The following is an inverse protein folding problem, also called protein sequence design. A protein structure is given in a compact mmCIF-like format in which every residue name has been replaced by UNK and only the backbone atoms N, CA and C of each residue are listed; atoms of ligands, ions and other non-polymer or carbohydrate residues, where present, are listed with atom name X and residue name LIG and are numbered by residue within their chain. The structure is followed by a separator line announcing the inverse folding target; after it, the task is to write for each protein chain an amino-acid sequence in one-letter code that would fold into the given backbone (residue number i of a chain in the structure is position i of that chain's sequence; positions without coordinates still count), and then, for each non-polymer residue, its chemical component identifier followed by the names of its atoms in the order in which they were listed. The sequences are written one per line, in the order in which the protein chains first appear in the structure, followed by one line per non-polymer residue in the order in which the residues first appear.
data_IF_130583209517
#
_entry.id   IF_130583209517
#
_cell.length_a   1.000
_cell.length_b   1.000
_cell.length_c   1.000
_cell.angle_alpha   90.00
_cell.angle_beta   90.00
_cell.angle_gamma   90.00
#
_symmetry.space_group_name_H-M   'P 1'
#
loop_
_entity.id
_entity.type
_entity.pdbx_description
1 polymer ?
#
# COMPACT_ATOMS: atom_id res chain seq x y z
N UNK A 1 -4.62 6.87 19.82
CA UNK A 1 -4.82 5.62 19.22
C UNK A 1 -5.45 4.57 19.19
N UNK A 2 -7.10 5.37 19.24
CA UNK A 2 -8.23 4.89 18.74
C UNK A 2 -8.92 4.55 17.18
N UNK A 3 -8.15 5.78 16.83
CA UNK A 3 -8.35 6.64 15.28
C UNK A 3 -7.68 5.24 14.03
N UNK A 4 -6.04 4.84 14.58
CA UNK A 4 -5.63 4.20 13.89
C UNK A 4 -6.25 2.30 14.11
N UNK A 5 -6.72 2.25 14.89
CA UNK A 5 -7.38 0.81 15.06
C UNK A 5 -8.85 1.13 13.97
N UNK A 6 -9.88 1.88 14.51
CA UNK A 6 -11.02 2.31 13.84
C UNK A 6 -10.56 1.73 12.45
N UNK A 7 -9.74 2.89 12.17
CA UNK A 7 -9.04 3.08 10.22
C UNK A 7 -9.13 1.50 9.78
N UNK A 8 -8.10 0.67 10.68
CA UNK A 8 -7.71 -0.59 10.34
C UNK A 8 -8.93 -1.91 10.01
N UNK A 9 -9.96 -1.54 11.03
CA UNK A 9 -11.23 -2.46 11.12
C UNK A 9 -12.10 -2.08 10.00
N UNK A 10 -12.27 -0.84 9.74
CA UNK A 10 -12.89 0.22 8.86
C UNK A 10 -12.58 -0.50 7.14
N UNK A 11 -11.65 -0.47 7.20
CA UNK A 11 -10.38 -0.98 5.65
C UNK A 11 -11.05 -2.70 5.50
N UNK A 12 -10.88 -3.46 6.64
CA UNK A 12 -10.58 -4.91 6.70
C UNK A 12 -11.68 -5.29 5.59
N UNK A 13 -13.05 -4.07 7.01
CA UNK A 13 -14.09 -4.99 6.96
C UNK A 13 -14.98 -4.36 5.33
N UNK A 14 -14.42 -3.20 4.91
CA UNK A 14 -14.79 -2.81 3.79
C UNK A 14 -14.11 -3.89 2.42
N UNK A 15 -13.01 -3.93 2.44
CA UNK A 15 -12.21 -5.01 1.86
C UNK A 15 -12.79 -6.07 1.12
N UNK A 16 -12.84 -6.96 3.05
CA UNK A 16 -14.16 -8.12 2.98
C UNK A 16 -14.99 -8.14 2.06
N UNK A 17 -15.86 -7.10 2.75
CA UNK A 17 -17.31 -6.92 1.99
C UNK A 17 -17.48 -6.94 0.46
N UNK A 18 -16.83 -6.03 0.05
CA UNK A 18 -16.54 -5.93 -1.82
C UNK A 18 -16.18 -6.85 -2.06
N UNK A 19 -15.06 -7.81 -2.18
CA UNK A 19 -14.69 -8.76 -2.16
C UNK A 19 -15.52 -10.14 -2.36
N UNK A 20 -16.03 -10.42 -1.07
CA UNK A 20 -17.16 -11.50 -0.68
C UNK A 20 -18.69 -10.88 -1.80
N UNK A 21 -18.80 -9.45 -1.97
CA UNK A 21 -20.24 -9.15 -2.90
C UNK A 21 -19.55 -9.62 -4.10
N UNK A 22 -18.50 -9.40 -4.84
CA UNK A 22 -18.06 -9.68 -6.45
C UNK A 22 -18.11 -11.17 -6.37
N UNK A 23 -17.59 -11.87 -5.23
CA UNK A 23 -17.07 -13.22 -5.61
C UNK A 23 -17.61 -14.14 -4.80
N UNK A 24 -18.80 -14.08 -4.53
CA UNK A 24 -19.74 -14.85 -3.44
C UNK A 24 -18.62 -15.97 -1.97
N UNK A 25 -17.33 -15.46 -2.37
CA UNK A 25 -16.71 -16.25 -1.40
C UNK A 25 -16.22 -15.57 -0.34
N UNK A 26 -16.32 -16.26 0.72
CA UNK A 26 -15.66 -15.94 2.11
C UNK A 26 -14.28 -15.74 2.49
N UNK A 27 -13.64 -16.97 1.94
CA UNK A 27 -12.37 -17.02 1.98
C UNK A 27 -11.54 -15.84 1.03
N UNK A 28 -11.92 -15.92 -0.35
CA UNK A 28 -11.13 -14.93 -0.41
C UNK A 28 -11.71 -13.13 -0.36
N UNK A 29 -12.84 -13.28 0.54
CA UNK A 29 -12.71 -11.42 1.29
C UNK A 29 -11.67 -11.97 2.47
N UNK A 30 -11.23 -12.58 2.89
CA UNK A 30 -10.28 -13.09 3.87
C UNK A 30 -8.94 -12.93 3.85
N UNK A 31 -8.75 -12.88 2.50
CA UNK A 31 -7.25 -13.59 1.83
C UNK A 31 -6.84 -12.01 1.73
N UNK A 32 -7.80 -11.57 0.35
CA UNK A 32 -7.36 -9.79 0.19
C UNK A 32 -7.53 -8.95 1.01
N UNK A 33 -8.29 -8.90 2.24
CA UNK A 33 -8.34 -8.11 3.48
C UNK A 33 -6.92 -7.49 3.77
N UNK A 34 -5.80 -9.19 4.22
CA UNK A 34 -4.68 -9.12 4.15
C UNK A 34 -3.42 -9.00 3.02
N UNK A 35 -4.16 -9.70 2.25
CA UNK A 35 -2.99 -8.46 1.10
C UNK A 35 -2.77 -7.85 0.59
N UNK A 36 -3.88 -6.68 0.59
CA UNK A 36 -4.09 -5.33 0.44
C UNK A 36 -2.71 -4.36 1.35
N UNK A 37 -2.82 -4.57 2.85
CA UNK A 37 -1.86 -3.62 3.21
C UNK A 37 -0.30 -4.58 3.23
N UNK A 38 -0.02 -5.93 2.92
CA UNK A 38 1.19 -6.59 2.45
C UNK A 38 1.47 -5.63 1.36
N UNK A 39 1.03 -5.55 0.44
CA UNK A 39 0.83 -5.50 -1.23
C UNK A 39 1.45 -3.51 -1.11
N UNK A 40 0.65 -2.88 -0.44
CA UNK A 40 0.92 -1.45 0.01
C UNK A 40 2.22 -1.32 0.46
N UNK A 41 2.23 -2.37 1.05
CA UNK A 41 3.67 -2.28 2.36
C UNK A 41 4.83 -2.50 1.12
N UNK A 42 4.80 -3.28 0.49
CA UNK A 42 5.72 -3.73 -0.63
C UNK A 42 5.74 -2.81 -1.82
N UNK A 43 4.67 -2.28 -1.87
CA UNK A 43 4.60 -0.81 -3.23
C UNK A 43 5.34 0.43 -2.89
N UNK A 44 5.08 0.75 -1.72
CA UNK A 44 5.70 1.79 -0.98
C UNK A 44 7.39 1.62 -0.94
N UNK A 45 7.90 0.38 -0.32
CA UNK A 45 8.70 0.09 -0.76
C UNK A 45 9.92 0.04 -1.61
N UNK A 46 9.07 0.00 -2.99
CA UNK A 46 9.69 -0.28 -4.11
C UNK A 46 9.57 1.27 -4.78
N UNK A 47 8.49 1.81 -4.36
CA UNK A 47 8.20 3.30 -4.33
C UNK A 47 9.61 4.26 -3.84
N UNK A 48 9.45 4.22 -2.73
CA UNK A 48 10.58 4.39 -1.89
C UNK A 48 12.32 4.59 -2.74
N UNK A 49 12.36 3.12 -3.08
CA UNK A 49 13.90 2.85 -3.56
C UNK A 49 13.71 3.28 -4.65
N UNK A 50 12.66 3.48 -5.82
CA UNK A 50 12.93 3.86 -7.06
C UNK A 50 12.90 5.44 -7.21
N UNK A 51 12.34 6.05 -6.39
CA UNK A 51 12.26 7.86 -6.61
C UNK A 51 13.96 8.04 -5.32
N UNK A 52 13.94 7.37 -4.66
CA UNK A 52 15.45 7.42 -4.14
C UNK A 52 16.59 7.49 -4.84
N UNK A 53 16.45 6.85 -5.84
CA UNK A 53 17.70 6.97 -7.06
C UNK A 53 16.89 7.91 -8.22
N UNK A 54 16.03 8.01 -8.30
CA UNK A 54 16.08 9.51 -9.01
C UNK A 54 16.37 10.25 -9.00
N UNK A 55 15.79 11.12 -6.94
CA UNK A 55 16.07 12.12 -5.94
C UNK A 55 17.78 12.33 -6.28
N UNK A 56 18.44 10.94 -6.05
CA UNK A 56 19.47 11.00 -6.10
C UNK A 56 20.28 11.70 -7.46
N UNK A 57 19.76 10.89 -8.74
CA UNK A 57 19.80 11.43 -10.50
C UNK A 57 20.39 13.05 -10.26
N UNK A 58 19.02 13.62 -9.67
CA UNK A 58 18.66 14.76 -10.21
C UNK A 58 19.45 15.58 -8.97
N UNK A 59 19.81 14.94 -7.64
CA UNK A 59 20.94 15.84 -6.98
C UNK A 59 22.25 15.65 -7.53
N UNK A 60 22.72 14.86 -8.20
CA UNK A 60 24.20 14.69 -8.64
C UNK A 60 23.92 15.84 -10.35
N UNK A 61 23.14 15.74 -10.84
CA UNK A 61 23.02 16.74 -11.85
C UNK A 61 23.07 18.35 -11.44
N UNK A 62 22.49 18.31 -10.23
CA UNK A 62 22.21 19.63 -9.75
C UNK A 62 23.67 20.07 -9.34
N UNK A 63 24.48 19.43 -8.71
CA UNK A 63 25.67 19.53 -8.12
C UNK A 63 26.50 19.99 -9.28
N UNK A 64 26.53 19.38 -10.93
CA UNK A 64 27.25 19.21 -12.10
C UNK A 64 26.94 20.85 -12.78
N UNK A 65 25.93 21.28 -12.27
CA UNK A 65 25.44 22.38 -12.97
C UNK A 65 25.76 23.65 -12.26
N UNK A 66 25.92 23.84 -11.05
CA UNK A 66 26.65 24.74 -10.31
C UNK A 66 28.25 25.18 -10.56
#
# INVERSE_FOLDING_TARGET
MNKTFSFAVVHFTVAFLVTWLITGSWVLGGVIAMVEPAVNTVAYFFHEKAWGRIDRRRAAEAAAIS
#
